data_IF_309635463085
#
_entry.id   IF_309635463085
#
_cell.length_a   1.000
_cell.length_b   1.000
_cell.length_c   1.000
_cell.angle_alpha   90.00
_cell.angle_beta   90.00
_cell.angle_gamma   90.00
#
_symmetry.space_group_name_H-M   'P 1'
#
loop_
_entity.id
_entity.type
_entity.pdbx_description
1 polymer ?
#
# COMPACT_ATOMS: atom_id res chain seq x y z
N UNK A 1 -30.12 15.78 51.38
CA UNK A 1 -29.09 16.29 51.07
C UNK A 1 -28.16 15.88 49.90
N UNK A 2 -28.47 17.05 48.55
CA UNK A 2 -27.70 16.33 47.03
C UNK A 2 -26.33 16.39 47.53
N UNK A 3 -25.47 15.45 47.01
CA UNK A 3 -24.08 15.81 46.75
C UNK A 3 -23.74 15.68 45.20
N UNK A 4 -22.78 16.14 44.55
CA UNK A 4 -23.08 16.85 43.18
C UNK A 4 -21.88 16.16 42.53
N UNK A 5 -21.61 15.68 41.32
CA UNK A 5 -20.46 14.92 41.20
C UNK A 5 -19.07 15.93 40.26
N UNK A 6 -18.28 15.73 41.24
CA UNK A 6 -17.56 16.53 40.68
C UNK A 6 -16.82 16.27 38.96
N UNK A 7 -16.53 17.52 38.25
CA UNK A 7 -16.58 17.47 37.27
C UNK A 7 -14.67 16.62 36.90
N UNK A 8 -14.88 16.45 35.43
CA UNK A 8 -13.86 15.66 34.23
C UNK A 8 -12.98 17.02 34.40
N UNK A 9 -11.77 16.80 34.58
CA UNK A 9 -10.63 17.56 34.49
C UNK A 9 -10.18 16.99 33.00
N UNK A 10 -10.25 18.34 32.16
CA UNK A 10 -9.73 18.09 30.87
C UNK A 10 -8.42 17.78 30.94
N UNK A 11 -7.90 17.09 30.24
CA UNK A 11 -6.33 16.74 30.22
C UNK A 11 -6.03 17.64 28.95
N UNK A 12 -5.73 19.06 28.93
CA UNK A 12 -4.93 19.53 28.11
C UNK A 12 -3.89 19.06 27.83
N UNK A 13 -3.78 18.16 26.45
CA UNK A 13 -2.33 17.84 26.03
C UNK A 13 -1.86 19.37 25.13
N UNK A 14 -1.37 19.92 25.44
CA UNK A 14 -0.44 20.99 25.17
C UNK A 14 0.16 20.42 23.70
N UNK A 15 -0.35 20.36 22.41
CA UNK A 15 0.49 20.10 21.44
C UNK A 15 1.62 20.86 21.44
N UNK A 16 2.21 20.46 22.24
CA UNK A 16 4.21 21.09 21.55
C UNK A 16 4.13 20.49 19.65
N UNK A 17 4.32 21.41 19.00
CA UNK A 17 4.93 21.00 17.89
C UNK A 17 6.28 20.71 18.04
N UNK A 18 6.61 19.04 18.22
CA UNK A 18 7.70 18.05 18.16
C UNK A 18 8.16 19.20 16.91
N UNK A 19 9.36 19.76 16.42
CA UNK A 19 9.65 19.88 15.17
C UNK A 19 10.52 18.63 14.82
N UNK A 20 9.91 17.34 13.87
CA UNK A 20 10.22 16.69 13.39
C UNK A 20 11.96 16.75 12.96
N UNK A 21 13.08 15.88 13.22
CA UNK A 21 14.17 16.21 13.00
C UNK A 21 14.13 16.59 11.25
N UNK A 22 14.12 17.55 10.58
CA UNK A 22 14.88 17.56 9.40
C UNK A 22 16.22 17.40 9.17
N UNK A 23 16.11 16.26 8.15
CA UNK A 23 17.13 15.57 7.42
C UNK A 23 17.80 16.60 6.62
N UNK A 24 19.02 16.54 6.59
CA UNK A 24 19.85 17.32 5.75
C UNK A 24 19.60 16.57 4.56
N UNK A 25 20.15 17.61 3.56
CA UNK A 25 20.06 17.15 1.87
C UNK A 25 20.95 16.05 1.46
N UNK A 26 20.55 15.12 1.22
CA UNK A 26 22.07 13.98 0.60
C UNK A 26 21.82 13.05 1.83
N UNK A 27 21.55 12.97 3.42
CA UNK A 27 21.72 11.89 4.44
C UNK A 27 20.70 10.68 3.83
N UNK A 28 20.50 9.37 4.98
CA UNK A 28 20.02 8.21 4.56
C UNK A 28 18.91 8.07 5.57
N UNK A 29 19.10 9.12 6.26
CA UNK A 29 18.08 9.02 7.45
C UNK A 29 18.14 10.14 8.38
N UNK A 30 16.95 10.51 8.69
CA UNK A 30 16.74 11.51 10.00
C UNK A 30 17.23 11.55 11.21
N UNK A 31 17.50 10.30 11.64
CA UNK A 31 17.60 9.42 12.75
C UNK A 31 18.58 8.95 12.35
N UNK A 32 20.49 9.20 12.45
CA UNK A 32 20.76 8.07 12.02
C UNK A 32 21.38 7.20 13.16
N UNK A 33 21.23 7.31 14.37
CA UNK A 33 21.62 6.10 15.60
C UNK A 33 20.68 5.14 15.19
N UNK A 34 19.50 5.63 15.05
CA UNK A 34 18.02 4.98 14.64
C UNK A 34 18.65 4.22 13.23
N UNK A 35 19.50 4.84 12.49
CA UNK A 35 19.20 3.53 10.86
C UNK A 35 20.79 2.96 11.30
N UNK A 36 21.82 3.37 11.93
CA UNK A 36 22.92 2.67 12.31
C UNK A 36 22.39 1.18 12.75
N UNK A 37 21.77 1.51 13.99
CA UNK A 37 20.95 0.38 14.88
C UNK A 37 20.60 -0.59 14.04
N UNK A 38 20.08 -0.79 13.10
CA UNK A 38 18.95 -1.16 12.38
C UNK A 38 19.38 -1.71 11.21
N UNK A 39 20.71 -1.03 10.71
CA UNK A 39 21.81 -1.35 9.29
C UNK A 39 22.45 -2.33 9.80
N UNK A 40 22.75 -2.44 11.56
CA UNK A 40 23.84 -2.85 12.02
C UNK A 40 23.27 -4.38 12.24
N UNK A 41 21.98 -4.87 12.38
CA UNK A 41 21.04 -5.97 12.91
C UNK A 41 20.97 -6.44 11.18
N UNK A 42 20.92 -5.88 10.35
CA UNK A 42 21.11 -6.72 8.94
C UNK A 42 22.39 -7.42 8.82
N UNK A 43 23.51 -6.54 8.59
CA UNK A 43 24.61 -6.70 8.47
C UNK A 43 25.19 -7.90 8.86
N UNK A 44 24.67 -8.11 10.25
CA UNK A 44 25.25 -9.21 11.65
C UNK A 44 24.66 -10.34 11.38
N UNK A 45 23.30 -10.00 10.14
CA UNK A 45 22.50 -11.50 10.16
C UNK A 45 23.51 -11.63 8.80
N UNK A 46 23.46 -10.57 8.00
CA UNK A 46 24.29 -11.48 6.46
C UNK A 46 26.04 -12.09 6.64
N UNK A 47 26.40 -11.03 7.58
CA UNK A 47 27.91 -11.73 8.33
C UNK A 47 27.70 -12.93 8.70
N UNK A 48 26.65 -13.50 9.80
CA UNK A 48 26.77 -15.09 10.08
C UNK A 48 26.70 -15.68 8.81
N UNK A 49 25.71 -15.38 7.74
CA UNK A 49 25.76 -16.42 6.52
C UNK A 49 26.52 -16.31 5.47
N UNK A 50 27.60 -15.57 6.13
CA UNK A 50 29.20 -15.83 4.82
C UNK A 50 29.37 -14.73 4.35
N UNK A 51 28.55 -13.28 4.32
CA UNK A 51 28.42 -12.13 3.23
C UNK A 51 29.33 -11.68 3.90
N UNK A 52 30.03 -11.17 2.90
CA UNK A 52 31.77 -9.95 3.36
C UNK A 52 31.17 -8.85 2.53
N UNK A 53 31.51 -7.51 2.98
CA UNK A 53 30.81 -6.15 3.03
C UNK A 53 31.98 -5.58 2.23
N UNK A 54 31.96 -4.73 1.13
CA UNK A 54 32.89 -4.50 -0.10
C UNK A 54 32.50 -2.80 0.27
N UNK A 55 31.73 -2.31 0.92
CA UNK A 55 31.68 -0.89 1.78
C UNK A 55 31.17 -0.73 3.11
N UNK A 56 31.54 0.66 3.52
CA UNK A 56 30.76 0.98 5.00
C UNK A 56 29.33 1.01 4.88
N UNK A 57 28.52 0.49 4.94
CA UNK A 57 26.98 0.25 5.30
C UNK A 57 26.11 1.25 5.86
N UNK A 58 27.38 1.49 6.95
CA UNK A 58 26.33 2.37 7.99
C UNK A 58 26.58 3.98 8.27
N UNK A 59 27.32 4.24 6.56
CA UNK A 59 27.42 5.60 6.55
C UNK A 59 26.75 6.45 6.35
N UNK A 60 26.43 8.17 6.88
CA UNK A 60 25.35 8.69 6.60
C UNK A 60 25.11 8.92 5.23
N UNK A 61 26.22 9.11 4.48
CA UNK A 61 26.15 9.47 2.79
C UNK A 61 25.61 8.73 1.89
N UNK A 62 25.10 8.73 0.75
CA UNK A 62 23.85 8.09 0.14
C UNK A 62 25.30 6.93 -0.55
N UNK A 63 25.47 6.25 -1.24
CA UNK A 63 26.33 5.33 -1.97
C UNK A 63 26.03 6.58 -3.76
N UNK A 64 26.98 6.68 -4.30
CA UNK A 64 27.31 6.64 -5.71
C UNK A 64 26.38 5.91 -6.56
N UNK A 65 26.11 5.95 -7.74
CA UNK A 65 25.36 4.93 -8.43
C UNK A 65 25.21 5.58 -9.84
N UNK A 66 25.11 5.16 -10.85
CA UNK A 66 25.13 5.71 -12.57
C UNK A 66 23.71 5.01 -12.55
N UNK A 67 23.42 5.63 -13.65
CA UNK A 67 21.83 5.17 -14.51
C UNK A 67 22.05 4.14 -15.38
N UNK A 68 23.30 3.96 -15.72
CA UNK A 68 23.33 2.17 -16.30
C UNK A 68 23.32 1.11 -15.53
N UNK A 69 23.96 1.57 -14.26
CA UNK A 69 23.57 0.34 -12.64
C UNK A 69 22.30 0.16 -12.83
N UNK A 70 21.46 1.13 -12.62
CA UNK A 70 19.65 0.75 -12.72
C UNK A 70 18.61 0.28 -13.58
N UNK A 71 19.61 -0.01 -14.85
CA UNK A 71 18.94 -0.39 -16.04
C UNK A 71 18.19 -1.65 -15.58
N UNK A 72 16.97 -1.87 -16.05
CA UNK A 72 15.53 -3.10 -15.60
C UNK A 72 15.22 -2.79 -14.37
N UNK A 73 15.59 -1.84 -13.77
CA UNK A 73 14.91 -1.37 -12.28
C UNK A 73 13.34 -0.11 -12.63
N UNK A 74 13.41 0.09 -13.70
CA UNK A 74 12.39 1.65 -14.44
C UNK A 74 10.91 1.18 -13.63
N UNK A 75 10.73 -0.08 -13.78
CA UNK A 75 8.95 0.23 -13.15
C UNK A 75 8.70 -0.02 -11.42
N UNK A 76 9.83 -0.37 -10.97
CA UNK A 76 10.01 0.62 -9.55
C UNK A 76 10.48 1.56 -9.34
N UNK A 77 11.81 2.31 -9.78
CA UNK A 77 12.44 3.52 -9.55
C UNK A 77 11.99 4.47 -10.60
N UNK A 78 12.24 5.53 -9.88
CA UNK A 78 12.54 6.70 -10.88
C UNK A 78 13.69 7.33 -10.56
N UNK A 79 14.67 7.37 -11.68
CA UNK A 79 16.63 7.77 -11.32
C UNK A 79 16.73 9.02 -10.46
N UNK A 80 15.57 9.87 -10.97
CA UNK A 80 15.76 11.29 -10.52
C UNK A 80 15.44 11.14 -8.86
N UNK A 81 14.45 10.43 -8.69
CA UNK A 81 13.16 10.78 -7.07
C UNK A 81 13.89 10.29 -6.13
N UNK A 82 13.67 10.78 -5.06
CA UNK A 82 13.96 10.12 -3.61
C UNK A 82 12.33 9.41 -3.04
N UNK A 83 12.82 8.64 -3.28
CA UNK A 83 11.80 7.92 -2.08
C UNK A 83 12.13 6.96 -0.94
N UNK A 84 10.68 7.17 0.13
CA UNK A 84 11.35 6.90 1.54
C UNK A 84 10.51 5.65 1.86
N UNK A 85 11.17 5.33 3.15
CA UNK A 85 10.50 4.46 3.21
C UNK A 85 10.42 4.59 5.04
N UNK A 86 8.94 4.45 5.43
CA UNK A 86 8.86 4.64 7.12
C UNK A 86 8.79 3.62 7.74
N UNK A 87 9.40 3.16 9.00
CA UNK A 87 9.57 2.23 9.73
C UNK A 87 8.26 2.86 10.58
N UNK A 88 7.18 1.46 10.79
CA UNK A 88 5.78 1.71 11.19
C UNK A 88 5.80 1.70 12.51
N UNK A 89 7.07 1.04 13.25
CA UNK A 89 7.26 0.94 14.49
C UNK A 89 7.94 1.80 15.47
N UNK A 90 8.77 2.65 14.96
CA UNK A 90 9.36 3.53 15.12
C UNK A 90 9.24 5.02 14.92
N UNK A 91 8.41 5.33 13.86
CA UNK A 91 8.26 6.69 13.05
C UNK A 91 8.98 6.81 12.20
N UNK A 92 10.28 6.58 12.42
CA UNK A 92 11.58 6.79 11.43
C UNK A 92 11.39 6.93 9.95
N UNK A 93 12.26 7.62 8.92
CA UNK A 93 11.94 7.42 7.92
C UNK A 93 13.29 7.10 7.18
N UNK A 94 13.65 6.51 6.27
CA UNK A 94 14.65 5.76 5.86
C UNK A 94 14.54 6.22 4.81
N UNK A 95 15.65 6.88 3.59
CA UNK A 95 15.88 6.96 2.19
C UNK A 95 15.67 5.70 1.29
N UNK A 96 15.83 6.06 -0.19
CA UNK A 96 15.97 4.80 -0.54
C UNK A 96 17.16 5.06 -1.04
N UNK A 97 18.46 5.04 -0.40
CA UNK A 97 19.79 4.55 -1.19
C UNK A 97 20.16 3.72 -2.18
N UNK A 98 20.00 4.19 -3.51
CA UNK A 98 19.85 2.93 -4.32
C UNK A 98 21.25 2.17 -4.41
N UNK A 99 22.37 3.36 -4.74
CA UNK A 99 23.61 2.24 -4.69
C UNK A 99 24.07 1.80 -3.38
N UNK A 100 23.23 2.07 -1.87
CA UNK A 100 23.62 0.88 -1.27
C UNK A 100 23.08 -0.26 -0.95
N UNK A 101 21.50 -0.29 -1.69
CA UNK A 101 20.82 -1.52 -2.02
C UNK A 101 21.40 -2.29 -3.18
N UNK A 102 21.78 -1.78 -4.40
CA UNK A 102 22.65 -2.32 -5.02
C UNK A 102 24.20 -2.98 -4.64
N UNK A 103 24.57 -2.47 -3.74
CA UNK A 103 26.21 -3.01 -3.46
C UNK A 103 25.85 -4.17 -2.20
N UNK A 104 24.69 -3.96 -1.71
CA UNK A 104 24.15 -4.69 -1.00
C UNK A 104 23.71 -6.16 -1.57
N UNK A 105 22.67 -5.97 -2.91
CA UNK A 105 22.28 -7.49 -3.55
C UNK A 105 23.80 -8.02 -4.18
N UNK A 106 24.96 -7.34 -4.68
CA UNK A 106 26.16 -7.43 -4.93
C UNK A 106 26.95 -8.62 -4.40
N UNK A 107 27.10 -8.09 -3.06
CA UNK A 107 27.74 -8.25 -1.97
C UNK A 107 27.11 -9.48 -1.62
N UNK A 108 26.04 -9.97 -0.85
CA UNK A 108 25.21 -10.94 -1.08
C UNK A 108 25.58 -11.65 -2.06
N UNK A 109 24.60 -11.18 -3.99
CA UNK A 109 24.93 -12.12 -4.47
C UNK A 109 26.19 -13.04 -4.37
N UNK A 110 27.74 -12.51 -4.30
CA UNK A 110 28.89 -12.78 -4.52
C UNK A 110 29.15 -14.11 -3.50
N UNK A 111 28.55 -13.54 -2.14
CA UNK A 111 29.09 -14.97 -1.21
C UNK A 111 27.91 -15.97 -1.36
N UNK A 112 26.73 -15.46 -1.75
CA UNK A 112 25.65 -16.94 -1.71
C UNK A 112 25.08 -17.56 -3.08
N UNK A 113 25.55 -16.76 -4.35
CA UNK A 113 25.62 -17.23 -5.65
C UNK A 113 24.16 -16.74 -6.13
N UNK A 114 23.48 -16.25 -7.45
CA UNK A 114 22.07 -16.65 -8.02
C UNK A 114 21.23 -16.83 -7.01
N UNK A 115 19.95 -16.11 -6.57
CA UNK A 115 18.53 -16.46 -6.14
C UNK A 115 17.79 -17.64 -6.52
N UNK A 116 18.03 -18.82 -6.31
CA UNK A 116 17.14 -19.87 -6.81
C UNK A 116 15.80 -19.85 -5.80
N UNK A 117 14.29 -20.61 -6.18
CA UNK A 117 13.47 -20.60 -5.71
C UNK A 117 13.31 -22.32 -5.58
N UNK A 118 12.75 -23.05 -4.45
CA UNK A 118 12.98 -24.71 -4.82
C UNK A 118 11.40 -25.20 -4.73
N UNK A 119 10.63 -24.50 -5.25
CA UNK A 119 9.30 -24.50 -5.28
C UNK A 119 8.84 -23.85 -6.78
N UNK A 120 7.85 -24.51 -7.37
CA UNK A 120 7.06 -24.03 -8.81
C UNK A 120 6.25 -22.66 -8.17
N UNK A 121 6.49 -22.10 -8.73
CA UNK A 121 5.61 -20.67 -8.84
C UNK A 121 5.22 -20.08 -10.65
N UNK A 122 4.08 -20.47 -10.79
CA UNK A 122 3.45 -19.92 -12.37
C UNK A 122 2.93 -18.14 -11.86
N UNK A 123 3.23 -17.72 -13.18
CA UNK A 123 2.55 -15.91 -13.17
C UNK A 123 1.24 -16.24 -13.42
N UNK A 124 0.06 -15.89 -12.46
CA UNK A 124 -1.21 -16.16 -12.42
C UNK A 124 -1.79 -14.28 -12.99
N UNK A 125 -3.09 -14.44 -13.61
CA UNK A 125 -4.23 -13.45 -14.35
C UNK A 125 -5.45 -13.96 -13.41
N UNK A 126 -6.31 -12.43 -13.01
CA UNK A 126 -7.43 -12.12 -12.37
C UNK A 126 -7.99 -10.85 -12.84
N UNK A 127 -8.77 -11.05 -13.56
CA UNK A 127 -9.43 -9.58 -14.02
C UNK A 127 -8.45 -8.86 -14.90
N UNK A 128 -8.15 -7.73 -14.55
CA UNK A 128 -6.86 -6.74 -15.23
C UNK A 128 -5.70 -7.27 -14.47
N UNK A 129 -5.45 -7.59 -13.80
CA UNK A 129 -4.45 -7.94 -12.93
C UNK A 129 -3.49 -9.07 -13.44
N UNK A 130 -2.47 -9.57 -13.05
CA UNK A 130 -1.22 -10.26 -14.06
C UNK A 130 -0.15 -10.18 -12.85
N UNK A 131 0.76 -11.15 -12.71
CA UNK A 131 1.43 -11.74 -11.69
C UNK A 131 2.99 -11.73 -12.63
N UNK A 132 4.13 -11.34 -11.65
CA UNK A 132 5.06 -11.95 -12.72
C UNK A 132 6.11 -12.43 -11.05
N UNK A 133 6.53 -13.81 -10.84
CA UNK A 133 7.33 -13.81 -9.95
C UNK A 133 8.64 -13.12 -10.53
N UNK A 134 9.87 -12.63 -9.21
CA UNK A 134 11.52 -12.45 -8.98
C UNK A 134 12.07 -13.90 -9.41
N UNK A 135 12.92 -13.05 -10.26
CA UNK A 135 14.34 -14.60 -10.68
C UNK A 135 14.99 -14.02 -10.50
N UNK A 136 16.25 -14.83 -10.45
CA UNK A 136 17.80 -14.87 -9.88
C UNK A 136 17.77 -13.44 -10.55
N UNK A 137 18.12 -13.38 -11.96
CA UNK A 137 18.97 -12.21 -12.07
C UNK A 137 17.79 -10.58 -11.63
N UNK A 138 16.63 -10.80 -10.88
CA UNK A 138 16.39 -9.59 -10.44
C UNK A 138 16.87 -9.28 -9.15
N UNK A 139 17.13 -10.80 -8.52
CA UNK A 139 17.56 -10.73 -7.26
C UNK A 139 19.44 -9.84 -7.06
N UNK A 140 20.08 -10.00 -8.54
CA UNK A 140 21.18 -9.84 -8.38
C UNK A 140 21.13 -8.52 -8.68
N UNK A 141 20.00 -7.73 -9.47
CA UNK A 141 19.71 -6.42 -8.79
C UNK A 141 18.95 -5.82 -8.52
N UNK A 142 19.11 -6.30 -7.14
CA UNK A 142 18.52 -5.79 -5.78
C UNK A 142 17.11 -5.93 -5.86
N UNK A 143 16.59 -6.34 -6.38
CA UNK A 143 14.62 -5.71 -6.94
C UNK A 143 13.71 -6.00 -5.60
N UNK A 144 14.09 -7.17 -4.27
CA UNK A 144 13.21 -6.84 -3.22
C UNK A 144 13.27 -5.46 -2.54
N UNK A 145 14.62 -4.83 -2.53
CA UNK A 145 14.90 -4.25 -1.74
C UNK A 145 13.72 -2.53 -2.19
N UNK A 146 14.51 -2.53 -3.54
CA UNK A 146 13.30 -1.72 -4.06
C UNK A 146 11.99 -1.84 -3.96
N UNK A 147 11.14 -2.68 -4.35
CA UNK A 147 9.91 -3.28 -4.57
C UNK A 147 9.50 -2.58 -2.72
N UNK A 148 10.27 -3.05 -1.71
CA UNK A 148 9.68 -2.47 -0.35
C UNK A 148 9.69 -0.91 -0.21
N UNK A 149 10.64 -0.20 -1.08
CA UNK A 149 10.53 1.45 -0.66
C UNK A 149 9.67 1.76 -1.47
N UNK A 150 9.09 1.11 -3.09
CA UNK A 150 8.07 1.77 -3.99
C UNK A 150 7.27 1.78 -3.74
N UNK A 151 6.69 0.79 -2.62
CA UNK A 151 4.63 0.49 -1.67
C UNK A 151 5.15 1.59 -1.28
N UNK A 152 6.18 1.93 -0.11
CA UNK A 152 6.01 3.06 0.94
C UNK A 152 5.08 2.20 2.26
N UNK A 153 5.30 0.87 2.05
CA UNK A 153 3.95 0.13 3.02
C UNK A 153 5.03 -1.18 3.40
N UNK A 154 5.68 -1.15 4.79
CA UNK A 154 6.31 -2.05 5.36
C UNK A 154 6.41 -2.11 6.68
N UNK A 155 5.76 -3.09 7.16
CA UNK A 155 5.66 -3.66 8.98
C UNK A 155 6.45 -3.91 9.33
N UNK A 156 7.61 -3.84 9.15
CA UNK A 156 8.90 -3.97 9.43
C UNK A 156 10.19 -3.19 9.92
N UNK A 157 10.66 -2.86 10.90
CA UNK A 157 11.75 -2.29 11.76
C UNK A 157 12.54 -2.94 10.38
N UNK A 158 13.80 -2.18 10.00
CA UNK A 158 14.81 -2.53 9.04
C UNK A 158 15.27 -1.26 8.38
N UNK A 159 16.60 -1.09 8.43
CA UNK A 159 16.96 -0.38 7.34
C UNK A 159 16.95 -0.93 6.10
N UNK A 160 16.99 -0.30 5.15
CA UNK A 160 16.95 -0.74 3.49
C UNK A 160 15.86 -1.89 2.92
N UNK A 161 14.97 -1.32 3.72
CA UNK A 161 12.78 -1.81 3.48
C UNK A 161 12.62 -3.01 4.25
N UNK A 162 13.64 -3.58 5.31
CA UNK A 162 13.05 -4.28 6.34
C UNK A 162 13.53 -5.49 6.11
N UNK A 163 13.54 -6.48 6.66
CA UNK A 163 14.17 -7.55 7.12
C UNK A 163 13.84 -8.81 5.88
N UNK A 164 12.32 -8.38 5.18
CA UNK A 164 12.09 -9.32 4.39
C UNK A 164 12.80 -9.70 2.73
N UNK A 165 13.60 -8.61 2.25
CA UNK A 165 14.27 -8.77 1.39
C UNK A 165 15.59 -9.57 1.59
N UNK A 166 15.98 -9.28 3.38
CA UNK A 166 17.41 -10.00 3.68
C UNK A 166 16.54 -11.93 3.47
N UNK A 167 15.59 -11.52 4.27
CA UNK A 167 15.31 -12.96 4.43
C UNK A 167 14.85 -14.14 3.21
N UNK A 168 14.63 -13.53 2.39
CA UNK A 168 14.65 -13.60 1.06
C UNK A 168 15.55 -14.29 0.08
N UNK A 169 16.85 -13.43 0.07
CA UNK A 169 18.06 -13.45 -0.24
C UNK A 169 18.61 -14.89 0.41
N UNK A 170 18.56 -15.20 1.98
CA UNK A 170 18.68 -16.41 2.76
C UNK A 170 17.84 -17.31 2.58
N UNK A 171 17.11 -17.44 1.56
CA UNK A 171 16.19 -18.75 1.92
C UNK A 171 15.98 -18.85 0.23
N UNK A 172 16.07 -20.26 -0.06
CA UNK A 172 14.99 -21.03 -1.06
C UNK A 172 13.26 -21.05 -1.13
N UNK A 173 13.45 -20.85 0.03
CA UNK A 173 11.87 -21.46 0.11
C UNK A 173 11.04 -19.79 0.58
N UNK A 174 11.77 -18.51 0.34
CA UNK A 174 11.03 -17.29 0.02
C UNK A 174 10.96 -16.79 -1.49
N UNK A 175 10.23 -15.85 -2.00
CA UNK A 175 10.60 -15.59 -2.93
C UNK A 175 9.43 -13.67 -3.21
N UNK A 176 9.42 -13.14 -3.75
CA UNK A 176 8.37 -12.14 -4.18
C UNK A 176 8.12 -12.43 -5.40
N UNK A 177 6.71 -11.24 -5.15
CA UNK A 177 5.81 -11.53 -6.46
C UNK A 177 5.59 -10.14 -7.54
N UNK A 178 5.74 -10.09 -8.19
CA UNK A 178 5.61 -8.71 -8.94
C UNK A 178 3.88 -8.52 -9.34
N UNK A 179 3.28 -7.48 -9.12
CA UNK A 179 1.74 -7.34 -9.67
C UNK A 179 1.96 -6.25 -10.80
N UNK A 180 0.95 -6.46 -11.51
CA UNK A 180 0.62 -5.49 -12.74
C UNK A 180 -0.72 -5.17 -13.35
N UNK A 181 -0.61 -4.17 -12.89
CA UNK A 181 -2.22 -3.77 -14.08
C UNK A 181 -2.32 -3.82 -15.72
N UNK A 182 -3.39 -3.62 -16.47
CA UNK A 182 -4.15 -4.36 -17.66
C UNK A 182 -2.74 -3.25 -18.56
N UNK A 183 -2.73 -2.28 -18.07
CA UNK A 183 -1.74 -1.54 -19.20
C UNK A 183 0.03 -1.98 -18.81
N UNK A 184 0.32 -2.45 -18.06
CA UNK A 184 1.84 -3.12 -17.57
C UNK A 184 2.57 -2.46 -16.44
N UNK A 185 1.65 -1.43 -15.85
CA UNK A 185 2.39 -0.53 -14.90
C UNK A 185 2.11 -1.38 -13.20
N UNK A 186 3.27 -1.31 -13.15
CA UNK A 186 3.49 -1.86 -11.61
C UNK A 186 2.54 -1.42 -10.59
N UNK A 187 2.02 -2.30 -9.78
CA UNK A 187 1.14 -1.64 -8.88
C UNK A 187 1.49 -2.38 -7.65
N UNK A 188 2.14 -3.19 -7.25
CA UNK A 188 1.92 -3.46 -5.78
C UNK A 188 3.17 -5.07 -6.14
N UNK A 189 3.39 -5.55 -4.76
CA UNK A 189 4.05 -7.23 -4.85
C UNK A 189 3.63 -7.57 -3.87
N UNK A 190 3.94 -9.03 -3.40
CA UNK A 190 3.29 -9.62 -2.17
C UNK A 190 4.33 -10.75 -2.04
N UNK A 191 5.17 -11.63 -1.18
CA UNK A 191 6.09 -12.11 -0.43
C UNK A 191 5.18 -13.55 -0.44
N UNK A 192 5.69 -14.81 -0.64
CA UNK A 192 5.62 -16.15 -0.82
C UNK A 192 6.50 -16.64 0.02
N UNK A 193 6.15 -17.38 0.91
CA UNK A 193 6.67 -18.68 1.88
C UNK A 193 6.41 -19.66 2.20
N UNK A 194 7.23 -20.97 1.94
CA UNK A 194 7.01 -22.25 1.68
C UNK A 194 7.70 -22.48 3.20
N UNK A 195 6.60 -23.33 4.04
CA UNK A 195 6.83 -23.82 5.13
C UNK A 195 7.43 -25.10 5.49
N UNK A 196 7.69 -25.48 6.64
CA UNK A 196 8.14 -26.81 7.02
C UNK A 196 7.48 -27.81 6.60
N UNK A 197 6.12 -27.81 6.57
CA UNK A 197 5.30 -29.22 6.72
C UNK A 197 4.82 -29.12 4.77
N UNK A 198 5.29 -27.53 4.47
CA UNK A 198 5.52 -27.95 2.64
C UNK A 198 4.37 -26.80 2.52
N UNK A 199 3.13 -26.27 3.30
CA UNK A 199 2.06 -24.98 2.84
C UNK A 199 3.06 -23.90 2.78
N UNK A 200 2.20 -23.31 1.79
CA UNK A 200 2.72 -21.87 1.77
C UNK A 200 1.80 -20.80 2.69
N UNK A 201 2.47 -19.65 2.78
CA UNK A 201 2.22 -18.39 3.06
C UNK A 201 2.67 -17.21 1.91
N UNK A 202 1.77 -16.64 2.12
CA UNK A 202 1.49 -15.16 1.14
C UNK A 202 1.66 -14.12 2.71
N UNK A 203 2.92 -13.31 2.54
CA UNK A 203 3.59 -12.58 3.62
C UNK A 203 2.64 -11.30 3.71
N UNK A 204 3.33 -10.43 3.82
CA UNK A 204 3.38 -8.75 2.99
C UNK A 204 2.49 -8.74 1.72
N UNK A 205 1.33 -8.34 1.27
CA UNK A 205 0.49 -7.31 0.16
C UNK A 205 0.50 -5.90 -0.06
N UNK A 206 1.84 -5.81 -0.42
CA UNK A 206 2.25 -4.43 -0.69
C UNK A 206 1.98 -3.76 -1.84
N UNK A 207 1.00 -2.82 -1.46
CA UNK A 207 -0.05 -2.31 -3.21
C UNK A 207 0.49 -0.51 -2.95
N UNK A 208 1.01 -0.18 -4.34
CA UNK A 208 0.29 1.48 -4.25
C UNK A 208 -0.60 2.02 -3.77
N UNK A 209 -0.60 2.64 -3.01
CA UNK A 209 -1.71 3.56 -1.95
C UNK A 209 -1.35 5.19 -2.56
N UNK A 210 -1.49 5.48 -3.63
CA UNK A 210 -1.83 6.85 -4.12
C UNK A 210 -3.33 7.92 -3.61
N UNK A 211 -3.07 7.66 -2.33
CA UNK A 211 -3.98 8.56 -1.64
C UNK A 211 -5.59 8.59 -2.33
N UNK A 212 -6.06 7.33 -2.36
CA UNK A 212 -7.10 7.84 -2.78
C UNK A 212 -7.22 6.76 -4.20
N UNK A 213 -6.61 6.63 -4.91
CA UNK A 213 -6.42 6.33 -6.57
C UNK A 213 -6.06 5.12 -6.62
N UNK A 214 -6.70 3.96 -6.16
CA UNK A 214 -6.10 2.49 -7.04
C UNK A 214 -6.28 2.42 -8.16
N UNK A 215 -4.96 1.91 -8.36
CA UNK A 215 -4.54 1.32 -9.71
C UNK A 215 -5.08 -0.08 -9.95
N UNK A 216 -5.95 -0.67 -8.89
CA UNK A 216 -5.87 -1.84 -9.07
C UNK A 216 -7.04 -1.87 -8.16
N UNK A 217 -8.65 -2.74 -8.67
CA UNK A 217 -9.37 -3.41 -7.75
C UNK A 217 -9.09 -4.09 -6.50
N UNK A 218 -9.50 -4.12 -5.36
CA UNK A 218 -9.68 -4.58 -4.40
C UNK A 218 -10.30 -6.35 -4.48
N UNK A 219 -11.20 -5.98 -5.37
CA UNK A 219 -12.28 -7.71 -5.80
C UNK A 219 -10.62 -8.54 -6.65
N UNK A 220 -10.18 -7.71 -7.86
CA UNK A 220 -9.07 -8.52 -8.36
C UNK A 220 -8.38 -9.03 -8.14
N UNK A 221 -7.54 -8.71 -6.91
CA UNK A 221 -6.49 -8.64 -6.12
C UNK A 221 -6.43 -9.74 -4.74
N UNK A 222 -8.02 -9.92 -4.16
CA UNK A 222 -8.58 -11.07 -3.62
C UNK A 222 -8.54 -12.15 -4.92
N UNK A 223 -9.13 -11.93 -6.13
CA UNK A 223 -9.33 -13.20 -7.08
C UNK A 223 -7.92 -13.75 -7.31
N UNK A 224 -6.88 -12.68 -7.59
CA UNK A 224 -5.16 -12.97 -8.06
C UNK A 224 -4.41 -13.94 -6.77
N UNK A 225 -4.63 -13.47 -5.72
CA UNK A 225 -4.90 -14.09 -4.87
C UNK A 225 -4.84 -15.89 -4.50
N UNK A 226 -6.32 -15.56 -4.41
CA UNK A 226 -7.20 -17.32 -4.95
C UNK A 226 -6.41 -18.03 -5.99
N UNK A 227 -6.37 -17.54 -6.81
CA UNK A 227 -5.53 -17.98 -8.48
C UNK A 227 -4.23 -18.21 -7.94
N UNK A 228 -3.25 -17.41 -7.18
CA UNK A 228 -2.05 -17.83 -6.60
C UNK A 228 -2.19 -18.99 -6.08
N UNK A 229 -3.05 -19.17 -5.06
CA UNK A 229 -3.18 -20.05 -4.19
C UNK A 229 -3.27 -21.14 -4.78
N UNK A 230 -4.51 -21.56 -5.29
CA UNK A 230 -4.33 -22.71 -6.13
C UNK A 230 -3.79 -22.96 -7.51
N UNK A 231 -3.12 -22.13 -7.77
CA UNK A 231 -1.73 -22.36 -9.08
C UNK A 231 -0.42 -22.71 -8.15
N UNK A 232 -0.04 -22.70 -6.62
CA UNK A 232 0.75 -22.84 -5.73
C UNK A 232 0.69 -24.60 -5.62
N UNK A 233 -0.57 -24.94 -4.97
CA UNK A 233 -1.67 -26.60 -4.78
C UNK A 233 -1.18 -27.31 -6.06
N UNK A 234 -1.67 -26.57 -6.92
CA UNK A 234 -1.95 -27.66 -8.57
C UNK A 234 -0.08 -27.79 -8.24
N UNK A 235 0.50 -26.98 -8.57
CA UNK A 235 1.94 -27.00 -9.17
C UNK A 235 2.99 -27.61 -8.00
N UNK A 236 2.56 -27.88 -6.93
CA UNK A 236 3.35 -28.49 -5.58
C UNK A 236 2.45 -29.28 -4.59
N UNK A 237 2.98 -30.62 -5.27
CA UNK A 237 1.60 -31.63 -4.64
C UNK A 237 1.98 -31.96 -3.08
N UNK A 238 3.42 -31.74 -2.61
CA UNK A 238 3.37 -31.75 -0.74
C UNK A 238 2.20 -30.82 0.11
N UNK A 239 2.22 -29.36 -0.72
CA UNK A 239 1.41 -28.45 -0.22
C UNK A 239 -0.41 -28.88 0.23
N UNK A 240 -0.87 -28.68 1.39
CA UNK A 240 -2.35 -29.03 1.41
C UNK A 240 -3.08 -27.53 1.65
N UNK A 241 -2.27 -26.67 1.62
CA UNK A 241 -2.93 -25.33 2.33
C UNK A 241 -2.37 -23.97 1.60
N UNK A 242 -3.04 -22.85 1.77
CA UNK A 242 -2.19 -21.52 0.92
C UNK A 242 -2.95 -20.95 2.06
N UNK A 243 -1.60 -19.77 3.17
CA UNK A 243 -2.86 -18.62 3.92
C UNK A 243 -2.50 -17.84 3.88
N UNK A 244 -2.97 -16.05 3.90
CA UNK A 244 -2.27 -15.08 4.04
C UNK A 244 -1.99 -14.81 5.45
N UNK A 245 -0.98 -13.71 5.10
CA UNK A 245 -0.78 -13.12 7.11
C UNK A 245 -1.72 -12.36 7.19
N UNK A 246 -2.03 -12.18 8.87
CA UNK A 246 -3.28 -11.43 9.06
C UNK A 246 -2.87 -10.08 9.58
N UNK A 247 -1.94 -9.08 8.16
CA UNK A 247 -1.11 -8.30 8.44
C UNK A 247 -2.15 -7.22 8.57
N UNK A 248 -2.22 -5.57 9.06
CA UNK A 248 -3.71 -4.99 9.04
C UNK A 248 -3.69 -4.53 7.56
N UNK A 249 -2.03 -4.40 6.77
CA UNK A 249 -2.03 -3.83 5.11
C UNK A 249 -2.30 -4.87 4.46
N UNK A 250 -2.32 -5.97 4.78
CA UNK A 250 -2.76 -7.07 3.84
C UNK A 250 -4.43 -7.32 4.24
N UNK A 251 -4.95 -7.54 5.24
CA UNK A 251 -6.48 -7.54 4.90
C UNK A 251 -6.98 -6.16 4.80
N UNK A 252 -6.48 -4.71 5.22
CA UNK A 252 -6.98 -3.60 4.08
C UNK A 252 -6.94 -3.64 2.75
N UNK A 253 -6.32 -4.14 2.17
CA UNK A 253 -5.74 -4.02 0.51
C UNK A 253 -7.01 -5.02 -0.33
N UNK A 254 -6.89 -6.00 0.59
CA UNK A 254 -7.70 -7.15 0.34
C UNK A 254 -9.31 -7.06 0.57
N UNK A 255 -9.94 -6.08 1.88
CA UNK A 255 -10.93 -6.00 2.46
C UNK A 255 -11.02 -4.19 2.67
N UNK A 256 -10.77 -3.41 1.95
CA UNK A 256 -11.21 -2.01 2.52
C UNK A 256 -12.27 -1.39 3.36
N UNK A 257 -13.57 -1.97 2.98
CA UNK A 257 -14.15 -1.71 3.80
C UNK A 257 -14.80 -1.92 5.09
N UNK A 258 -13.78 -3.57 5.14
CA UNK A 258 -13.96 -3.99 6.67
C UNK A 258 -12.52 -4.06 7.52
N UNK A 259 -11.28 -3.55 7.07
CA UNK A 259 -10.42 -3.15 7.90
C UNK A 259 -10.10 -1.76 8.12
N UNK A 260 -10.65 -0.88 7.35
CA UNK A 260 -10.43 0.87 7.54
C UNK A 260 -10.28 0.93 8.95
N UNK A 261 -9.94 2.30 9.37
CA UNK A 261 -9.45 2.02 10.69
C UNK A 261 -10.95 2.51 11.48
N UNK A 262 -11.42 1.75 12.21
CA UNK A 262 -12.72 2.35 13.12
C UNK A 262 -13.84 1.20 12.79
N UNK A 263 -13.50 0.39 11.78
CA UNK A 263 -14.56 -0.67 11.88
C UNK A 263 -14.14 -1.70 12.37
N UNK A 264 -15.32 -2.71 12.82
CA UNK A 264 -15.42 -3.83 13.85
C UNK A 264 -13.87 -5.08 13.35
N UNK A 265 -13.71 -5.44 11.84
CA UNK A 265 -12.83 -5.77 12.10
C UNK A 265 -11.02 -5.17 11.80
N UNK A 266 -11.24 -4.12 12.27
CA UNK A 266 -9.41 -3.42 12.37
C UNK A 266 -9.63 -3.55 13.58
N UNK A 267 -10.66 -3.44 14.77
CA UNK A 267 -10.45 -3.75 16.30
C UNK A 267 -10.70 -5.02 16.82
N UNK A 268 -11.39 -6.09 15.71
CA UNK A 268 -10.71 -7.31 15.46
C UNK A 268 -9.22 -8.00 15.25
N UNK A 269 -8.97 -7.69 14.34
CA UNK A 269 -7.46 -8.27 13.78
C UNK A 269 -6.78 -7.84 14.98
N UNK A 270 -6.84 -6.45 15.35
CA UNK A 270 -5.62 -5.65 16.36
C UNK A 270 -5.23 -6.55 17.42
N UNK A 271 -6.97 -7.30 18.21
CA UNK A 271 -6.51 -8.22 18.98
C UNK A 271 -6.37 -9.38 18.65
N UNK A 272 -6.27 -9.97 17.46
CA UNK A 272 -5.94 -11.08 17.00
C UNK A 272 -4.09 -11.10 16.36
N UNK A 273 -4.16 -10.40 16.13
CA UNK A 273 -2.52 -10.63 14.75
C UNK A 273 -1.31 -10.72 15.30
N UNK A 274 -1.10 -10.28 16.93
CA UNK A 274 -0.25 -10.77 17.15
C UNK A 274 -0.34 -11.77 18.71
N UNK A 275 -1.49 -11.87 18.95
CA UNK A 275 -1.85 -12.74 19.99
C UNK A 275 -1.20 -14.18 19.91
N UNK A 276 -1.11 -14.29 20.93
CA UNK A 276 -1.45 -15.98 21.14
C UNK A 276 -2.78 -16.69 21.10
N UNK A 277 -2.68 -17.52 20.07
CA UNK A 277 -4.11 -17.65 19.49
C UNK A 277 -4.93 -18.97 20.64
N UNK A 278 -4.29 -19.54 21.75
CA UNK A 278 -4.79 -20.10 21.95
C UNK A 278 -5.00 -19.47 23.57
N UNK A 279 -5.07 -18.34 23.25
CA UNK A 279 -5.38 -17.44 24.97
C UNK A 279 -6.45 -16.70 24.14
N UNK A 280 -7.38 -16.94 23.02
CA UNK A 280 -7.94 -15.45 22.46
C UNK A 280 -9.58 -16.45 22.72
N UNK A 281 -10.69 -15.97 22.82
CA UNK A 281 -11.74 -15.79 23.20
C UNK A 281 -12.64 -16.24 21.44
N UNK A 282 -13.21 -17.56 21.81
CA UNK A 282 -13.57 -18.28 20.04
C UNK A 282 -14.15 -17.49 19.04
N UNK A 283 -15.19 -16.51 20.06
CA UNK A 283 -16.51 -15.80 19.25
C UNK A 283 -15.54 -14.71 18.46
N UNK A 284 -14.05 -14.05 18.82
CA UNK A 284 -12.96 -12.87 17.90
C UNK A 284 -12.72 -13.54 16.94
N UNK A 285 -12.64 -15.12 16.93
CA UNK A 285 -11.95 -15.87 15.95
C UNK A 285 -13.05 -16.09 15.03
N UNK A 286 -14.40 -16.38 15.22
CA UNK A 286 -15.19 -16.64 14.68
C UNK A 286 -16.07 -15.37 13.84
N UNK A 287 -15.58 -14.41 14.59
CA UNK A 287 -15.97 -12.97 13.91
C UNK A 287 -15.29 -12.71 13.22
N UNK A 288 -13.79 -12.88 13.02
CA UNK A 288 -12.87 -12.39 12.21
C UNK A 288 -13.10 -13.71 10.83
N UNK A 289 -13.36 -14.49 11.06
CA UNK A 289 -13.73 -15.75 9.63
C UNK A 289 -14.97 -15.60 9.13
N UNK A 290 -16.03 -14.59 10.06
CA UNK A 290 -17.04 -14.37 9.15
C UNK A 290 -16.90 -13.18 8.46
N UNK A 291 -16.23 -12.09 8.82
CA UNK A 291 -15.75 -11.15 8.13
C UNK A 291 -15.24 -11.26 6.66
N UNK A 292 -13.91 -12.37 7.05
CA UNK A 292 -13.57 -12.55 6.02
C UNK A 292 -13.64 -13.89 4.95
N UNK A 293 -14.53 -14.74 5.21
CA UNK A 293 -15.10 -15.72 3.95
C UNK A 293 -13.94 -16.48 4.60
N UNK A 294 -12.55 -16.38 5.26
CA UNK A 294 -11.22 -17.68 5.47
C UNK A 294 -11.50 -17.91 7.08
N UNK A 295 -10.74 -18.67 6.71
CA UNK A 295 -10.34 -19.85 8.27
C UNK A 295 -9.12 -19.31 9.02
N UNK A 296 -9.62 -19.10 10.39
CA UNK A 296 -8.59 -18.92 11.25
C UNK A 296 -7.21 -20.00 11.47
N UNK A 297 -6.36 -19.90 10.95
CA UNK A 297 -4.84 -20.71 11.00
C UNK A 297 -4.94 -20.73 12.55
N UNK A 298 -5.11 -22.10 13.38
CA UNK A 298 -4.75 -22.23 15.02
C UNK A 298 -3.20 -22.20 15.00
N UNK A 299 -2.29 -22.63 14.27
CA UNK A 299 -1.35 -22.48 14.82
C UNK A 299 -0.39 -20.92 14.22
N UNK A 300 0.58 -20.59 14.40
CA UNK A 300 1.65 -19.45 13.43
C UNK A 300 1.94 -20.56 11.87
N UNK A 301 1.80 -20.23 10.92
CA UNK A 301 2.97 -20.67 10.31
C UNK A 301 4.16 -20.63 10.55
N UNK A 302 5.14 -21.78 10.19
CA UNK A 302 6.47 -21.83 10.63
C UNK A 302 7.33 -21.69 9.19
N UNK A 303 8.30 -21.09 8.92
CA UNK A 303 8.99 -20.65 7.96
C UNK A 303 9.94 -21.66 7.83
N UNK A 304 10.45 -22.08 6.57
CA UNK A 304 11.30 -23.13 6.97
C UNK A 304 12.79 -22.45 7.02
N UNK A 305 13.80 -22.83 7.74
CA UNK A 305 14.83 -21.90 8.30
C UNK A 305 14.45 -20.81 9.03
N UNK A 306 13.39 -20.40 9.94
CA UNK A 306 13.10 -19.39 10.02
C UNK A 306 14.14 -18.65 11.32
N UNK A 307 14.46 -19.54 11.83
CA UNK A 307 15.98 -19.19 12.80
C UNK A 307 16.50 -18.55 12.41
N UNK A 308 17.20 -19.34 11.47
CA UNK A 308 18.85 -18.67 10.34
C UNK A 308 18.28 -17.57 9.54
N UNK A 309 17.14 -17.11 8.94
CA UNK A 309 16.77 -16.16 8.08
C UNK A 309 16.18 -15.18 8.75
N UNK A 310 16.48 -15.19 9.78
CA UNK A 310 15.67 -13.59 10.62
C UNK A 310 14.39 -13.18 10.33
N UNK A 311 12.83 -14.64 10.38
CA UNK A 311 12.21 -14.66 10.10
C UNK A 311 11.24 -15.44 11.31
N UNK A 312 11.63 -15.31 12.63
CA UNK A 312 10.88 -15.80 13.56
C UNK A 312 9.67 -14.94 14.19
N UNK A 313 8.69 -15.73 14.37
CA UNK A 313 6.76 -14.75 14.86
C UNK A 313 7.26 -13.47 15.41
N UNK A 314 7.56 -12.97 16.75
CA UNK A 314 8.30 -11.94 16.75
C UNK A 314 8.64 -10.94 15.99
N UNK A 315 9.70 -11.15 14.72
CA UNK A 315 10.19 -10.65 13.89
C UNK A 315 9.17 -10.49 12.49
N UNK A 316 8.17 -11.54 12.31
CA UNK A 316 7.44 -10.54 11.27
C UNK A 316 6.01 -11.30 11.61
N UNK A 317 5.68 -10.19 12.61
CA UNK A 317 4.76 -9.78 13.26
C UNK A 317 2.99 -9.67 12.31
N UNK A 318 3.07 -8.90 11.67
CA UNK A 318 1.98 -9.02 10.42
C UNK A 318 1.57 -10.10 9.82
N UNK A 319 2.68 -11.56 9.72
CA UNK A 319 2.01 -12.71 9.44
C UNK A 319 2.46 -13.71 10.37
N UNK A 320 2.54 -13.32 11.77
CA UNK A 320 2.40 -14.03 12.83
C UNK A 320 1.32 -15.07 12.56
N UNK A 321 0.45 -14.41 12.88
CA UNK A 321 -1.20 -15.28 12.35
C UNK A 321 -1.69 -15.24 11.03
N UNK A 322 -2.10 -16.29 10.79
CA UNK A 322 -2.33 -15.90 9.40
C UNK A 322 -3.85 -16.81 8.70
N UNK A 323 -4.53 -16.55 7.50
CA UNK A 323 -6.01 -16.86 7.41
C UNK A 323 -5.86 -18.27 6.42
N UNK A 324 -6.41 -19.22 6.49
CA UNK A 324 -6.53 -20.22 5.22
C UNK A 324 -7.37 -19.70 3.45
N UNK A 325 -6.55 -19.52 2.67
CA UNK A 325 -7.30 -18.63 1.55
C UNK A 325 -7.66 -20.00 0.54
N UNK A 326 -6.78 -20.91 0.22
CA UNK A 326 -7.05 -22.26 0.07
C UNK A 326 -6.75 -23.53 0.62
N UNK A 327 -7.71 -24.25 0.87
CA UNK A 327 -7.08 -25.93 1.34
C UNK A 327 -7.88 -26.97 0.02
N UNK A 328 -6.15 -27.83 -0.13
CA UNK A 328 -6.47 -28.65 -1.21
C UNK A 328 -8.03 -29.70 -1.10
N UNK A 329 -8.31 -29.72 0.08
CA UNK A 329 -9.55 -30.56 0.27
C UNK A 329 -10.73 -30.36 -0.15
N UNK A 330 -10.64 -28.67 -0.16
CA UNK A 330 -11.30 -27.80 -0.74
C UNK A 330 -11.67 -26.82 -1.89
N UNK A 331 -10.59 -27.84 -2.94
CA UNK A 331 -10.17 -27.20 -4.35
C UNK A 331 -11.28 -26.59 -5.28
N UNK A 332 -11.80 -27.79 -5.31
CA UNK A 332 -13.07 -28.30 -6.41
C UNK A 332 -14.04 -26.81 -6.26
N UNK A 333 -14.83 -26.69 -4.98
CA UNK A 333 -15.55 -25.34 -4.75
C UNK A 333 -14.54 -24.00 -5.16
N UNK A 334 -13.29 -23.67 -4.37
CA UNK A 334 -12.69 -22.88 -4.88
C UNK A 334 -12.41 -22.46 -6.58
N UNK A 335 -12.20 -23.56 -7.24
CA UNK A 335 -11.86 -23.55 -8.66
C UNK A 335 -13.31 -22.86 -9.09
N UNK A 336 -14.70 -23.90 -8.98
CA UNK A 336 -16.06 -23.54 -9.31
C UNK A 336 -16.37 -21.83 -8.83
N UNK A 337 -15.72 -21.16 -8.02
CA UNK A 337 -15.89 -19.86 -7.77
C UNK A 337 -14.91 -19.03 -8.70
N UNK A 338 -14.08 -19.34 -9.19
CA UNK A 338 -13.25 -18.57 -10.28
C UNK A 338 -14.14 -19.00 -11.74
N UNK A 339 -14.39 -19.86 -11.77
CA UNK A 339 -15.09 -20.13 -13.54
C UNK A 339 -16.64 -19.07 -13.18
N UNK A 340 -17.24 -19.52 -12.25
CA UNK A 340 -18.37 -18.63 -12.57
C UNK A 340 -18.05 -16.97 -12.09
N UNK A 341 -17.32 -16.45 -11.47
CA UNK A 341 -17.26 -15.57 -11.88
C UNK A 341 -15.95 -14.53 -13.18
N UNK A 342 -15.59 -15.78 -13.89
CA UNK A 342 -15.10 -15.43 -15.21
C UNK A 342 -16.28 -15.57 -16.46
N UNK A 343 -17.25 -16.36 -16.27
CA UNK A 343 -18.54 -16.99 -17.16
C UNK A 343 -19.77 -15.54 -17.03
N UNK A 344 -19.53 -15.22 -15.37
CA UNK A 344 -20.49 -13.59 -15.18
C UNK A 344 -19.52 -12.46 -15.87
N UNK A 345 -18.52 -12.27 -16.20
CA UNK A 345 -17.60 -11.06 -16.56
C UNK A 345 -18.10 -11.04 -18.45
N UNK A 346 -17.94 -12.66 -18.23
CA UNK A 346 -18.31 -12.44 -19.90
C UNK A 346 -19.28 -12.90 -20.67
N UNK A 347 -20.37 -12.64 -19.84
CA UNK A 347 -21.56 -12.30 -20.50
C UNK A 347 -21.90 -10.85 -20.90
N UNK A 348 -22.32 -10.28 -22.10
CA UNK A 348 -22.86 -9.43 -22.51
C UNK A 348 -24.12 -8.92 -21.35
N UNK A 349 -23.90 -8.26 -21.49
CA UNK A 349 -25.17 -7.74 -20.32
C UNK A 349 -26.25 -7.29 -21.65
N UNK A 350 -27.45 -8.82 -21.72
CA UNK A 350 -28.81 -8.61 -22.37
C UNK A 350 -29.56 -7.17 -21.64
N UNK A 351 -29.57 -6.53 -22.97
CA UNK A 351 -30.79 -4.86 -22.96
C UNK A 351 -31.41 -5.43 -21.68
N UNK A 352 -31.63 -4.46 -20.74
CA UNK A 352 -32.46 -3.97 -20.46
C UNK A 352 -33.09 -2.35 -21.20
N UNK A 353 -33.94 -2.45 -21.82
CA UNK A 353 -33.77 -0.77 -22.69
C UNK A 353 -34.88 -0.31 -21.77
N UNK A 354 -34.13 0.47 -20.74
CA UNK A 354 -34.99 1.87 -20.25
C UNK A 354 -34.62 2.91 -20.76
N UNK A 355 -34.88 3.72 -22.24
CA UNK A 355 -34.95 4.97 -22.31
C UNK A 355 -35.19 5.76 -20.72
N UNK A 356 -33.81 6.58 -20.51
CA UNK A 356 -34.19 7.56 -19.51
C UNK A 356 -33.12 8.72 -19.75
N UNK A 357 -33.30 9.38 -19.49
CA UNK A 357 -32.21 10.89 -20.11
C UNK A 357 -31.48 10.79 -18.53
N UNK A 358 -30.21 9.95 -18.67
CA UNK A 358 -29.40 10.72 -17.82
C UNK A 358 -27.92 10.00 -18.29
N UNK A 359 -27.05 11.16 -18.22
CA UNK A 359 -25.82 11.01 -18.68
C UNK A 359 -24.94 10.31 -17.77
N UNK A 360 -24.71 8.94 -17.46
CA UNK A 360 -24.27 8.21 -16.75
C UNK A 360 -23.19 8.76 -16.38
N UNK A 361 -23.00 9.18 -14.90
CA UNK A 361 -21.89 9.71 -13.86
C UNK A 361 -20.47 8.96 -14.55
N UNK A 362 -20.40 7.96 -14.72
CA UNK A 362 -19.00 7.36 -15.29
C UNK A 362 -18.88 7.64 -16.92
N UNK A 363 -19.38 8.02 -17.51
CA UNK A 363 -18.83 8.61 -19.07
C UNK A 363 -18.73 10.31 -18.66
N UNK A 364 -19.50 10.99 -17.52
CA UNK A 364 -19.27 12.23 -17.27
C UNK A 364 -17.72 12.68 -16.44
N UNK A 365 -17.59 11.52 -15.60
CA UNK A 365 -15.93 11.19 -14.92
C UNK A 365 -15.34 11.20 -16.10
N UNK A 366 -15.39 10.44 -16.97
CA UNK A 366 -14.12 10.40 -18.47
C UNK A 366 -13.79 11.68 -19.01
N UNK A 367 -14.87 12.72 -19.07
CA UNK A 367 -15.36 13.71 -20.14
C UNK A 367 -14.41 15.20 -19.13
N UNK A 368 -14.70 15.00 -17.64
CA UNK A 368 -14.35 15.86 -16.84
C UNK A 368 -12.78 16.15 -16.64
N UNK A 369 -12.41 14.96 -16.73
CA UNK A 369 -11.00 14.57 -16.53
C UNK A 369 -9.95 14.65 -18.00
N UNK A 370 -10.56 14.85 -18.99
CA UNK A 370 -9.47 15.66 -20.25
C UNK A 370 -9.26 17.18 -19.79
N UNK A 371 -10.50 17.53 -18.98
CA UNK A 371 -10.61 19.22 -18.82
C UNK A 371 -10.03 19.68 -17.83
N UNK A 372 -9.25 19.17 -16.68
CA UNK A 372 -8.05 19.37 -15.62
C UNK A 372 -7.37 20.66 -15.30
N UNK A 373 -7.20 21.11 -16.36
CA UNK A 373 -6.58 22.68 -16.34
C UNK A 373 -6.93 23.73 -16.78
N UNK A 374 -8.59 23.16 -17.34
CA UNK A 374 -9.82 24.58 -17.34
C UNK A 374 -10.59 24.83 -15.92
N UNK A 375 -10.50 23.53 -15.29
CA UNK A 375 -11.12 23.50 -13.72
C UNK A 375 -10.72 23.83 -13.06
N UNK A 376 -9.47 24.30 -12.83
CA UNK A 376 -8.68 24.32 -11.70
C UNK A 376 -7.98 25.76 -11.82
N UNK A 377 -8.39 26.79 -13.06
CA UNK A 377 -8.51 27.96 -13.26
C UNK A 377 -9.62 28.80 -12.84
N UNK A 378 -10.78 27.99 -13.21
CA UNK A 378 -12.13 28.21 -13.13
C UNK A 378 -12.10 28.25 -11.48
N UNK A 379 -11.77 27.05 -10.66
CA UNK A 379 -11.64 27.63 -8.99
C UNK A 379 -10.46 28.34 -8.82
N UNK A 380 -9.89 28.48 -9.29
CA UNK A 380 -8.58 29.95 -8.69
C UNK A 380 -9.39 31.23 -8.96
N UNK A 381 -10.15 31.35 -9.86
CA UNK A 381 -10.88 33.04 -10.63
C UNK A 381 -11.74 32.89 -9.80
N UNK A 382 -13.03 31.84 -9.19
CA UNK A 382 -13.76 32.11 -8.22
C UNK A 382 -13.34 32.39 -6.70
N UNK A 383 -12.14 31.74 -6.63
CA UNK A 383 -11.81 31.98 -4.84
C UNK A 383 -10.58 33.86 -5.17
N UNK A 384 -10.87 34.29 -6.49
CA UNK A 384 -9.95 35.88 -6.56
C UNK A 384 -11.01 36.87 -6.71
N UNK A 385 -12.66 36.09 -6.91
CA UNK A 385 -13.51 37.19 -6.63
C UNK A 385 -13.66 37.93 -5.58
N UNK A 386 -13.92 38.95 -5.27
CA UNK A 386 -14.11 40.16 -4.40
C UNK A 386 -15.14 39.68 -2.98
N UNK A 387 -16.05 38.43 -3.44
CA UNK A 387 -16.71 37.90 -2.47
C UNK A 387 -15.99 36.68 -2.01
N UNK A 388 -14.88 36.11 -1.88
CA UNK A 388 -13.85 34.94 -1.69
C UNK A 388 -12.38 35.44 -0.78
N UNK A 389 -12.61 36.53 -1.66
CA UNK A 389 -10.74 36.72 -1.02
C UNK A 389 -10.55 36.69 0.61
N UNK A 390 -12.02 36.90 1.62
CA UNK A 390 -12.20 36.62 3.04
C UNK A 390 -12.35 35.63 3.21
N UNK A 391 -12.58 34.57 2.65
CA UNK A 391 -12.12 33.35 2.86
C UNK A 391 -10.96 32.39 3.09
N UNK A 392 -10.39 32.71 4.28
CA UNK A 392 -9.29 32.20 4.74
C UNK A 392 -8.73 30.91 4.66
N UNK A 393 -8.83 30.42 3.15
CA UNK A 393 -8.84 29.22 2.81
C UNK A 393 -8.06 28.97 1.30
N UNK A 394 -7.16 28.11 0.89
CA UNK A 394 -6.40 27.46 -0.02
C UNK A 394 -6.87 26.36 -1.02
N UNK A 395 -6.68 26.62 -2.28
CA UNK A 395 -6.72 25.34 -2.76
C UNK A 395 -5.49 24.68 -3.02
N UNK A 396 -6.28 23.25 -2.50
CA UNK A 396 -5.17 22.06 -1.95
C UNK A 396 -5.30 21.22 -3.41
N UNK A 397 -6.40 20.76 -4.01
CA UNK A 397 -6.60 19.98 -5.22
C UNK A 397 -7.72 20.09 -5.87
N UNK A 398 -7.74 19.75 -7.51
CA UNK A 398 -8.71 19.43 -8.38
C UNK A 398 -9.44 18.35 -8.36
N UNK A 399 -10.08 17.76 -7.74
CA UNK A 399 -10.41 15.83 -8.38
C UNK A 399 -11.66 16.07 -8.99
N UNK A 400 -11.44 16.05 -10.46
CA UNK A 400 -12.86 16.00 -11.44
C UNK A 400 -14.03 16.96 -11.18
N UNK A 401 -15.14 16.37 -10.19
CA UNK A 401 -16.14 17.15 -9.71
C UNK A 401 -16.10 17.59 -8.48
N UNK A 402 -14.48 17.73 -8.12
CA UNK A 402 -14.58 18.39 -6.63
C UNK A 402 -13.49 19.44 -6.47
N UNK A 403 -12.95 20.32 -5.51
CA UNK A 403 -12.28 21.08 -5.26
C UNK A 403 -11.85 21.02 -3.53
N UNK A 404 -10.66 20.53 -3.06
CA UNK A 404 -10.10 20.50 -1.75
C UNK A 404 -10.01 21.70 -1.27
N UNK A 405 -10.21 22.22 -0.62
CA UNK A 405 -9.90 23.44 0.17
C UNK A 405 -9.24 23.50 1.34
N UNK A 406 -8.26 23.72 1.49
CA UNK A 406 -7.92 23.77 2.98
C UNK A 406 -7.79 25.44 3.81
N UNK A 407 -8.35 25.26 4.92
CA UNK A 407 -8.94 26.21 5.66
C UNK A 407 -8.50 27.23 6.67
N UNK A 408 -7.62 27.95 6.54
CA UNK A 408 -6.30 28.66 7.55
C UNK A 408 -6.33 28.43 9.08
N UNK A 409 -7.25 29.09 9.30
CA UNK A 409 -7.74 28.65 10.49
C UNK A 409 -9.12 27.76 11.06
N UNK A 410 -8.46 26.37 11.37
CA UNK A 410 -9.40 25.24 11.35
C UNK A 410 -11.07 25.72 12.34
N UNK A 411 -10.77 26.72 13.54
CA UNK A 411 -11.95 26.61 14.09
C UNK A 411 -12.79 27.42 13.17
N UNK A 412 -12.87 28.37 12.33
CA UNK A 412 -13.71 29.09 11.27
C UNK A 412 -14.40 28.39 10.17
N UNK A 413 -13.80 26.99 10.00
CA UNK A 413 -14.30 25.74 9.35
C UNK A 413 -15.70 25.98 8.89
N UNK A 414 -16.63 25.91 10.04
CA UNK A 414 -17.99 25.95 10.04
C UNK A 414 -18.74 27.06 9.25
N UNK A 415 -18.01 28.34 9.72
CA UNK A 415 -18.17 29.66 9.04
C UNK A 415 -18.38 29.56 7.73
N UNK A 416 -16.65 29.11 7.47
CA UNK A 416 -16.46 29.19 5.69
C UNK A 416 -17.39 28.28 5.20
N UNK A 417 -17.40 27.29 5.25
CA UNK A 417 -18.51 26.14 5.07
C UNK A 417 -19.83 26.97 4.66
N UNK A 418 -20.23 27.51 5.31
CA UNK A 418 -21.64 28.44 4.89
C UNK A 418 -21.79 29.16 4.21
N UNK A 419 -20.34 30.59 4.06
CA UNK A 419 -19.82 31.73 3.26
C UNK A 419 -20.08 30.66 1.77
N UNK A 420 -19.19 29.32 1.79
CA UNK A 420 -19.32 29.29 0.50
C UNK A 420 -20.39 28.64 0.09
N UNK A 421 -21.37 27.99 0.63
CA UNK A 421 -22.54 27.55 0.01
C UNK A 421 -23.87 28.73 -0.18
N UNK A 422 -23.78 29.64 0.44
CA UNK A 422 -24.05 30.19 0.66
C UNK A 422 -24.04 31.42 -0.97
N UNK A 423 -22.73 32.07 -1.04
CA UNK A 423 -22.17 32.65 -1.91
C UNK A 423 -22.84 32.23 -3.25
N UNK A 424 -22.32 31.18 -3.83
CA UNK A 424 -22.65 30.61 -5.05
C UNK A 424 -23.37 29.47 -4.98
N UNK A 425 -24.07 28.85 -4.93
CA UNK A 425 -24.78 27.57 -4.65
C UNK A 425 -24.18 26.25 -4.62
N UNK A 426 -22.87 26.44 -4.36
CA UNK A 426 -21.89 25.12 -4.33
C UNK A 426 -22.36 24.24 -3.17
N UNK A 427 -22.24 23.09 -4.03
CA UNK A 427 -22.39 21.89 -2.62
C UNK A 427 -20.90 22.03 -1.98
N UNK A 428 -20.71 22.36 -0.50
CA UNK A 428 -19.57 21.94 0.33
C UNK A 428 -19.86 20.87 1.52
N UNK A 429 -19.18 19.97 1.16
CA UNK A 429 -19.16 18.92 2.31
C UNK A 429 -17.21 19.30 3.32
N UNK A 430 -17.55 18.38 4.42
CA UNK A 430 -16.08 18.74 5.01
C UNK A 430 -15.54 17.81 4.61
N UNK A 431 -14.02 18.20 4.48
CA UNK A 431 -12.82 17.38 3.96
C UNK A 431 -12.79 16.16 4.98
N UNK A 432 -11.57 15.27 4.65
CA UNK A 432 -10.58 14.31 5.74
C UNK A 432 -10.02 14.85 6.49
N UNK A 433 -9.64 15.54 6.32
CA UNK A 433 -8.92 16.60 7.54
C UNK A 433 -9.76 18.05 8.27
N UNK A 434 -9.84 18.17 9.55
CA UNK A 434 -10.22 19.00 10.58
C UNK A 434 -10.27 19.89 10.19
N UNK A 435 -9.24 20.41 9.33
CA UNK A 435 -9.31 22.04 8.37
C UNK A 435 -9.52 21.74 6.95
N UNK A 436 -10.16 20.73 6.51
CA UNK A 436 -10.27 20.92 5.11
C UNK A 436 -11.92 21.03 4.71
N UNK A 437 -12.01 21.34 3.56
CA UNK A 437 -13.60 21.38 3.24
C UNK A 437 -13.43 20.86 1.83
N UNK A 438 -14.40 20.09 1.12
CA UNK A 438 -14.58 19.53 -0.19
C UNK A 438 -15.40 20.08 -1.10
N UNK A 439 -15.83 20.89 -2.08
CA UNK A 439 -16.18 21.99 -2.93
C UNK A 439 -16.86 21.02 -4.33
N UNK A 440 -17.90 21.04 -4.16
CA UNK A 440 -18.25 19.85 -5.81
C UNK A 440 -18.38 21.15 -6.52
N UNK A 441 -17.80 20.81 -7.91
CA UNK A 441 -17.64 21.48 -9.03
C UNK A 441 -19.26 21.17 -10.01
N UNK A 442 -19.78 22.55 -10.32
CA UNK A 442 -20.62 22.40 -11.33
C UNK A 442 -20.00 22.25 -12.63
N UNK A 443 -20.76 21.27 -12.99
CA UNK A 443 -20.19 21.03 -14.58
C UNK A 443 -20.34 22.33 -16.03
N UNK A 444 -19.35 22.54 -16.17
CA UNK A 444 -18.83 23.50 -17.07
C UNK A 444 -19.49 22.40 -18.59
N UNK A 445 -20.99 23.12 -18.95
CA UNK A 445 -21.37 22.17 -20.05
C UNK A 445 -20.84 23.08 -21.39
N UNK A 446 -21.21 24.83 -20.87
CA UNK A 446 -20.75 25.88 -22.33
C UNK A 446 -20.34 26.83 -21.51
N UNK A 447 -18.89 27.15 -21.18
CA UNK A 447 -17.88 28.32 -21.48
C UNK A 447 -17.22 28.53 -22.87
N UNK A 448 -17.83 29.50 -23.63
CA UNK A 448 -17.11 29.88 -24.51
C UNK A 448 -16.39 30.60 -24.22
N UNK A 449 -15.46 30.34 -24.12
CA UNK A 449 -13.83 30.86 -23.92
C UNK A 449 -13.42 31.60 -25.62
N UNK A 450 -13.89 32.70 -25.33
CA UNK A 450 -12.93 33.69 -26.64
C UNK A 450 -11.95 33.65 -26.31
N UNK A 451 -10.77 33.08 -27.43
CA UNK A 451 -9.91 33.06 -27.43
C UNK A 451 -9.23 33.80 -27.74
N UNK A 452 -8.29 34.31 -26.59
CA UNK A 452 -7.42 35.68 -26.24
C UNK A 452 -6.45 36.11 -27.88
N UNK A 453 -6.28 34.82 -28.16
CA UNK A 453 -5.16 34.89 -28.82
C UNK A 453 -5.84 35.15 -30.65
N UNK A 454 -7.06 35.37 -30.97
CA UNK A 454 -7.71 35.48 -32.15
C UNK A 454 -7.88 36.95 -32.01
N UNK A 455 -7.08 37.80 -32.91
CA UNK A 455 -6.72 39.30 -33.03
C UNK A 455 -7.62 39.57 -34.49
N UNK A 456 -8.92 40.12 -33.88
CA UNK A 456 -9.79 40.60 -34.91
C UNK A 456 -9.07 41.17 -36.05
N UNK A 457 -8.76 40.40 -37.14
CA UNK A 457 -8.73 40.98 -38.55
C UNK A 457 -10.22 41.45 -39.05
N UNK A 458 -10.22 43.13 -39.28
CA UNK A 458 -11.51 43.50 -39.96
C UNK A 458 -10.49 42.96 -41.75
#
# INVERSE_FOLDING_TARGET
MFVSPRSRQHLHTVYKSVDEPKRNSGEVASNHEAYEKNMQVILNTLKRHGVSFSKNYLKKERFTVSESELEGLEKIIIPHEDSFFTDLRSGEQFLMDKGRLLALAKDITKARGVKTTDFELKEVTAGKLHTKPLEGQDYEKGAPFFLSYKTKHCDFPGAVGGNYPIAEYLSNQGTSVEIFNSSGDYVGHYNIWQQDNGDFCIGTIAMIDNHGYSQFSHKELRQLILTQGISLLQNNERAQRVSIGMGGHNLRNMFPSKFAKNTDGFFTLGELRHADLSSVCQDKINHLERITDYEVRKKSPVITGQNEIGMMPDQRKDFKNALVVVDRNKLEGRTNILENIEQTKNQPSSNATIEEQSVSRKSQRKKAYKNKMNQRALIEELLKKQSIQECECSLVEVNGMHALLRVDNPSNRKQIKQRLQKAQGLQVENGLRYDELRVQLPYVTELSVRDPNRSSGT
#
